data_IF_144278458923
#
_entry.id   IF_144278458923
#
_cell.length_a   1.000
_cell.length_b   1.000
_cell.length_c   1.000
_cell.angle_alpha   90.00
_cell.angle_beta   90.00
_cell.angle_gamma   90.00
#
_symmetry.space_group_name_H-M   'P 1'
#
loop_
_entity.id
_entity.type
_entity.pdbx_description
1 polymer ?
#
# COMPACT_ATOMS: atom_id res chain seq x y z
N UNK A 1 39.68 21.23 -12.11
CA UNK A 1 38.23 20.39 -11.60
C UNK A 1 37.46 21.17 -10.81
N UNK A 2 38.02 22.60 -10.35
CA UNK A 2 36.90 23.71 -9.55
C UNK A 2 36.19 24.49 -10.58
N UNK A 3 35.50 24.21 -11.49
CA UNK A 3 34.78 24.74 -12.48
C UNK A 3 33.08 24.34 -12.49
N UNK A 4 33.12 22.91 -11.85
CA UNK A 4 31.71 22.28 -11.75
C UNK A 4 31.16 22.80 -10.16
N UNK A 5 31.32 23.53 -9.78
CA UNK A 5 30.73 24.01 -8.44
C UNK A 5 29.23 24.10 -8.04
N UNK A 6 28.46 23.81 -9.03
CA UNK A 6 26.61 23.58 -9.71
C UNK A 6 26.62 22.40 -9.55
N UNK A 7 27.41 21.37 -9.60
CA UNK A 7 26.68 20.43 -10.46
C UNK A 7 26.19 19.53 -9.28
N UNK A 8 24.75 18.78 -9.35
CA UNK A 8 24.07 18.42 -8.09
C UNK A 8 24.32 16.73 -9.17
N UNK A 9 24.30 15.97 -8.19
CA UNK A 9 24.03 14.84 -8.32
C UNK A 9 22.81 14.13 -8.76
N UNK A 10 23.07 12.91 -9.43
CA UNK A 10 21.72 12.45 -10.01
C UNK A 10 20.35 12.18 -8.35
N UNK A 11 20.91 11.96 -7.15
CA UNK A 11 20.50 11.28 -6.29
C UNK A 11 20.07 12.89 -5.88
N UNK A 12 21.12 14.26 -5.51
CA UNK A 12 20.50 15.51 -5.02
C UNK A 12 19.33 15.81 -6.37
N UNK A 13 19.45 16.07 -7.25
CA UNK A 13 18.27 16.62 -8.41
C UNK A 13 17.34 15.60 -8.49
N UNK A 14 17.06 14.27 -8.08
CA UNK A 14 15.71 13.65 -7.69
C UNK A 14 15.11 13.72 -6.54
N UNK A 15 15.60 13.97 -5.40
CA UNK A 15 14.89 14.59 -3.82
C UNK A 15 14.13 15.46 -4.25
N UNK A 16 12.88 15.36 -4.31
CA UNK A 16 11.90 16.73 -4.39
C UNK A 16 11.80 17.29 -3.11
N UNK A 17 12.41 16.82 -1.98
CA UNK A 17 12.14 17.56 -0.42
C UNK A 17 13.81 18.24 0.02
N UNK A 18 14.64 18.14 -0.97
CA UNK A 18 15.78 18.79 -0.89
C UNK A 18 16.87 18.32 0.81
N UNK A 19 15.92 16.52 0.77
CA UNK A 19 17.11 16.02 1.88
C UNK A 19 18.19 15.37 1.71
N UNK A 20 18.83 15.82 0.01
CA UNK A 20 20.39 15.45 0.27
C UNK A 20 21.73 16.39 -0.24
N UNK A 21 22.45 16.22 0.71
CA UNK A 21 23.96 16.89 0.76
C UNK A 21 24.82 16.13 0.32
N UNK A 22 25.87 16.58 -0.13
CA UNK A 22 26.93 16.06 0.04
C UNK A 22 28.02 16.92 0.88
N UNK A 23 28.70 15.60 1.84
CA UNK A 23 29.71 15.77 2.76
C UNK A 23 30.97 15.91 1.80
N UNK A 24 31.68 16.85 2.47
CA UNK A 24 33.38 17.40 2.64
C UNK A 24 34.05 16.09 1.51
N UNK A 25 34.02 14.84 2.15
CA UNK A 25 34.41 13.90 1.19
C UNK A 25 33.73 13.45 -0.10
N UNK A 26 32.54 13.60 -0.07
CA UNK A 26 31.40 13.71 -1.66
C UNK A 26 30.91 12.43 -1.38
N UNK A 27 30.60 11.69 0.05
CA UNK A 27 29.80 11.32 0.17
C UNK A 27 28.16 11.71 0.73
N UNK A 28 27.36 11.22 0.17
CA UNK A 28 25.75 11.67 -0.07
C UNK A 28 25.29 11.30 1.26
N UNK A 29 24.80 12.16 1.68
CA UNK A 29 24.33 12.36 3.37
C UNK A 29 22.90 12.68 2.95
N UNK A 30 22.03 11.86 3.64
CA UNK A 30 20.32 11.64 3.56
C UNK A 30 19.90 12.42 4.92
N UNK A 31 19.13 13.59 4.98
CA UNK A 31 18.43 14.32 6.28
C UNK A 31 17.16 13.27 6.81
N UNK A 32 16.87 13.05 7.44
CA UNK A 32 16.37 11.30 7.91
C UNK A 32 15.16 12.40 8.14
N UNK A 33 15.13 13.49 8.66
CA UNK A 33 14.20 14.57 8.96
C UNK A 33 12.93 15.04 7.62
N UNK A 34 13.51 15.36 6.79
CA UNK A 34 13.87 15.59 5.30
C UNK A 34 12.80 14.60 4.61
N UNK A 35 13.92 13.29 4.39
CA UNK A 35 13.40 12.53 3.89
C UNK A 35 12.15 11.72 3.82
N UNK A 36 11.64 11.50 2.76
CA UNK A 36 9.98 11.61 2.71
C UNK A 36 9.73 9.71 2.22
N UNK A 37 11.30 9.18 1.74
CA UNK A 37 11.16 7.70 2.08
C UNK A 37 11.13 7.08 0.45
N UNK A 38 10.82 8.05 -0.57
CA UNK A 38 9.95 8.00 -1.92
C UNK A 38 11.52 6.91 -3.07
N UNK A 39 12.39 6.40 -2.35
CA UNK A 39 13.13 6.24 -3.18
C UNK A 39 13.39 6.87 -4.32
N UNK A 40 13.41 7.90 -4.77
CA UNK A 40 13.49 8.16 -5.87
C UNK A 40 15.34 8.39 -6.55
N UNK A 41 16.01 8.77 -5.28
CA UNK A 41 17.16 8.60 -5.13
C UNK A 41 17.83 7.29 -5.42
N UNK A 42 17.32 6.08 -4.89
CA UNK A 42 18.14 4.95 -5.71
C UNK A 42 17.56 4.63 -7.07
N UNK A 43 16.40 5.00 -6.71
CA UNK A 43 16.29 4.99 -8.91
C UNK A 43 16.75 5.79 -9.59
N UNK A 44 17.23 6.44 -9.04
CA UNK A 44 18.65 7.44 -10.30
C UNK A 44 19.37 7.44 -10.39
N UNK A 45 19.72 6.27 -9.15
CA UNK A 45 21.60 6.34 -8.73
C UNK A 45 21.90 5.34 -10.13
N UNK A 46 22.88 5.99 -10.48
CA UNK A 46 23.26 4.69 -11.76
C UNK A 46 24.58 3.93 -11.13
N UNK A 47 24.56 4.07 -9.98
CA UNK A 47 26.16 3.39 -9.77
C UNK A 47 25.06 2.48 -8.65
N UNK A 48 23.86 2.46 -8.34
CA UNK A 48 23.73 1.69 -7.40
C UNK A 48 24.29 2.01 -5.63
N UNK A 49 24.62 3.17 -5.33
CA UNK A 49 25.20 3.86 -4.32
C UNK A 49 24.17 4.28 -3.43
N UNK A 50 22.80 4.49 -3.41
CA UNK A 50 22.02 4.40 -2.64
C UNK A 50 20.93 3.69 -2.77
N UNK A 51 20.96 2.48 -0.96
CA UNK A 51 20.43 1.53 -1.14
C UNK A 51 19.38 1.94 0.03
N UNK A 52 17.81 0.96 -0.06
CA UNK A 52 17.01 0.87 0.57
C UNK A 52 17.26 -0.04 1.50
N UNK A 53 16.34 0.02 2.61
CA UNK A 53 16.71 -1.46 3.54
C UNK A 53 16.12 -2.13 3.29
N UNK A 54 16.83 -3.30 3.27
CA UNK A 54 16.36 -4.56 2.53
C UNK A 54 15.68 -5.27 3.73
N UNK A 55 14.71 -6.23 3.73
CA UNK A 55 14.33 -7.14 4.96
C UNK A 55 14.16 -8.65 4.24
N UNK A 56 14.93 -8.91 3.20
CA UNK A 56 14.70 -10.24 2.85
C UNK A 56 15.67 -11.14 3.72
N UNK A 57 16.76 -11.14 4.20
CA UNK A 57 17.06 -11.83 5.00
C UNK A 57 16.14 -12.39 6.38
N UNK A 58 15.09 -11.10 6.93
CA UNK A 58 14.46 -11.52 7.85
C UNK A 58 13.20 -12.19 7.11
N UNK A 59 12.54 -12.15 6.27
CA UNK A 59 11.71 -12.60 5.60
C UNK A 59 12.02 -13.99 5.52
N UNK A 60 13.34 -14.58 4.46
CA UNK A 60 13.65 -15.61 4.63
C UNK A 60 13.67 -16.58 5.86
N UNK A 61 14.44 -16.07 6.78
CA UNK A 61 14.14 -16.71 7.99
C UNK A 61 13.03 -16.88 8.40
N UNK A 62 12.15 -15.93 8.67
CA UNK A 62 10.37 -16.01 8.97
C UNK A 62 9.90 -17.62 7.85
N UNK A 63 10.34 -17.42 6.70
CA UNK A 63 9.47 -18.50 5.83
C UNK A 63 10.24 -19.93 6.36
N UNK A 64 11.77 -20.01 7.06
CA UNK A 64 12.33 -21.43 7.53
C UNK A 64 11.77 -21.04 8.81
N UNK A 65 11.90 -20.65 9.48
CA UNK A 65 11.05 -20.58 11.09
C UNK A 65 9.93 -21.22 10.40
N UNK A 66 8.96 -20.79 10.22
CA UNK A 66 7.67 -21.45 10.18
C UNK A 66 7.42 -22.82 9.47
N UNK A 67 8.60 -23.36 9.57
CA UNK A 67 8.35 -25.25 9.10
C UNK A 67 7.10 -25.70 8.52
N UNK A 68 7.70 -24.75 6.96
CA UNK A 68 6.17 -25.37 6.12
C UNK A 68 5.07 -24.99 6.61
N UNK A 69 5.09 -23.82 7.62
CA UNK A 69 3.87 -23.00 7.71
C UNK A 69 3.20 -23.61 8.88
N UNK A 70 3.61 -24.66 9.45
CA UNK A 70 3.63 -25.90 10.98
C UNK A 70 3.21 -24.59 12.09
N UNK A 71 4.12 -23.92 11.73
CA UNK A 71 4.29 -23.38 13.25
C UNK A 71 3.69 -21.98 13.10
N UNK A 72 3.84 -21.40 12.16
CA UNK A 72 2.73 -20.40 11.82
C UNK A 72 2.66 -20.13 10.36
N UNK A 73 1.11 -18.95 9.42
CA UNK A 73 1.65 -19.21 8.13
C UNK A 73 2.09 -17.73 8.13
N UNK A 74 2.67 -17.68 7.06
CA UNK A 74 3.35 -16.96 6.25
C UNK A 74 2.40 -15.88 5.10
N UNK A 75 2.23 -15.35 5.13
CA UNK A 75 0.99 -14.42 3.71
C UNK A 75 1.70 -13.83 3.28
N UNK A 76 1.89 -13.43 1.84
CA UNK A 76 2.04 -12.97 0.85
C UNK A 76 0.72 -11.65 0.67
N UNK A 77 1.45 -10.71 0.94
CA UNK A 77 -0.01 -9.64 0.01
C UNK A 77 0.51 -8.62 -0.70
N UNK A 78 -0.21 -8.83 -2.08
CA UNK A 78 0.45 -7.93 -3.31
C UNK A 78 0.05 -7.19 -3.34
N UNK A 79 1.31 -6.11 -4.13
CA UNK A 79 0.18 -4.52 -4.97
C UNK A 79 -0.40 -4.97 -6.04
N UNK A 80 -1.28 -4.37 -6.22
CA UNK A 80 -2.13 -4.41 -7.74
C UNK A 80 -1.21 -4.24 -9.04
N UNK A 81 0.22 -3.17 -8.65
CA UNK A 81 1.02 -3.18 -9.74
C UNK A 81 1.64 -4.37 -10.25
N UNK A 82 1.57 -5.35 -9.56
CA UNK A 82 2.50 -6.88 -9.95
C UNK A 82 2.31 -6.76 -11.16
N UNK A 83 1.23 -6.89 -11.97
CA UNK A 83 0.46 -7.18 -13.41
C UNK A 83 1.23 -6.33 -14.26
N UNK A 84 2.01 -5.30 -13.99
CA UNK A 84 2.61 -4.47 -15.04
C UNK A 84 3.65 -4.87 -15.09
N UNK A 85 4.58 -5.27 -13.99
CA UNK A 85 5.90 -5.13 -13.52
C UNK A 85 7.01 -6.30 -14.10
N UNK A 86 6.26 -7.14 -13.95
CA UNK A 86 7.24 -8.61 -15.13
C UNK A 86 6.60 -8.65 -16.02
N UNK A 87 7.45 -8.41 -17.20
CA UNK A 87 6.93 -8.84 -19.36
C UNK A 87 7.42 -9.75 -18.91
N UNK A 88 7.86 -10.62 -18.96
CA UNK A 88 8.32 -12.31 -18.91
C UNK A 88 7.35 -13.52 -18.36
N UNK A 89 6.69 -13.16 -17.88
CA UNK A 89 5.57 -13.98 -17.35
C UNK A 89 4.39 -12.97 -16.76
N UNK A 90 2.98 -14.27 -16.52
CA UNK A 90 1.80 -13.39 -16.47
C UNK A 90 1.80 -13.45 -14.81
N UNK A 91 0.50 -12.75 -14.41
CA UNK A 91 0.75 -12.14 -13.20
C UNK A 91 0.10 -13.56 -12.34
N UNK A 92 -0.31 -14.36 -13.39
CA UNK A 92 -1.13 -16.02 -12.37
C UNK A 92 0.22 -16.67 -12.10
N UNK A 93 0.78 -16.50 -12.80
CA UNK A 93 2.59 -17.42 -12.92
C UNK A 93 3.10 -16.85 -11.60
N UNK A 94 3.14 -15.65 -11.48
CA UNK A 94 4.13 -15.07 -10.54
C UNK A 94 3.27 -15.24 -8.95
N UNK A 95 1.80 -15.11 -8.93
CA UNK A 95 1.45 -15.70 -7.68
C UNK A 95 1.41 -17.17 -7.64
N UNK A 96 2.04 -18.08 -8.32
CA UNK A 96 2.53 -19.78 -8.65
C UNK A 96 3.77 -19.25 -7.63
N UNK A 97 4.85 -18.56 -8.32
CA UNK A 97 6.38 -18.64 -7.83
C UNK A 97 6.31 -17.74 -6.54
N UNK A 98 5.43 -17.00 -6.16
CA UNK A 98 5.68 -16.90 -4.56
C UNK A 98 5.21 -17.85 -3.45
N UNK A 99 4.43 -18.78 -4.27
CA UNK A 99 3.80 -19.69 -3.18
C UNK A 99 5.17 -20.81 -3.11
N UNK A 100 5.89 -20.80 -4.30
CA UNK A 100 6.67 -21.78 -4.64
C UNK A 100 8.12 -21.22 -3.86
N UNK A 101 8.19 -20.01 -2.96
CA UNK A 101 9.28 -19.22 -2.15
C UNK A 101 8.36 -19.95 -1.07
N UNK A 102 7.51 -20.26 -0.90
CA UNK A 102 7.24 -20.79 0.76
C UNK A 102 5.97 -20.08 1.61
N UNK A 103 5.10 -19.22 1.12
CA UNK A 103 4.52 -18.60 1.15
C UNK A 103 3.14 -19.67 1.27
N UNK A 104 2.23 -19.28 2.56
CA UNK A 104 1.55 -20.05 3.27
C UNK A 104 -0.03 -20.03 1.78
N UNK A 105 0.06 -18.52 1.82
CA UNK A 105 -1.14 -17.75 0.53
C UNK A 105 -1.28 -16.82 -0.09
N UNK A 106 -1.28 -16.49 -1.17
CA UNK A 106 -0.81 -14.63 -1.70
C UNK A 106 -2.41 -14.43 -1.52
N UNK A 107 -2.27 -13.05 -0.78
CA UNK A 107 -3.69 -12.09 -1.06
C UNK A 107 -3.64 -10.92 -2.20
N UNK A 108 -4.57 -9.97 -2.30
CA UNK A 108 -4.46 -8.75 -3.45
C UNK A 108 -4.67 -8.05 -1.77
N UNK A 109 -3.90 -6.89 -2.35
CA UNK A 109 -4.07 -5.54 -1.70
C UNK A 109 -5.07 -4.84 -2.22
N UNK A 110 -5.19 -5.35 -3.27
CA UNK A 110 -6.68 -4.54 -4.38
C UNK A 110 -7.72 -4.98 -3.20
N UNK A 111 -8.27 -5.91 -2.53
CA UNK A 111 -9.59 -5.91 -1.28
C UNK A 111 -8.78 -5.16 -0.28
N UNK A 112 -7.90 -4.75 0.02
CA UNK A 112 -7.96 -3.69 1.14
C UNK A 112 -8.27 -2.57 0.49
N UNK A 113 -7.55 -1.98 -1.19
CA UNK A 113 -7.98 -0.84 -1.63
C UNK A 113 -9.52 -0.28 -1.77
N UNK A 114 -10.26 -1.64 -1.94
CA UNK A 114 -11.88 -1.31 -1.93
C UNK A 114 -12.26 -0.93 -0.79
N UNK A 115 -11.70 -1.45 0.13
CA UNK A 115 -12.24 -1.00 1.48
C UNK A 115 -11.65 0.52 2.01
N UNK A 116 -10.42 0.40 1.81
CA UNK A 116 -10.29 2.15 1.64
C UNK A 116 -11.07 2.92 0.88
N UNK A 117 -11.12 2.61 -0.40
CA UNK A 117 -12.02 3.57 -1.22
C UNK A 117 -13.74 3.65 -0.45
N UNK A 118 -14.40 2.67 -0.21
CA UNK A 118 -15.53 2.74 0.71
C UNK A 118 -15.16 3.55 2.10
N UNK A 119 -14.24 3.27 2.91
CA UNK A 119 -14.18 4.57 3.56
C UNK A 119 -13.83 5.92 3.75
N UNK A 120 -12.73 6.01 1.97
CA UNK A 120 -12.63 7.47 1.79
C UNK A 120 -13.87 8.13 1.28
N UNK A 121 -15.19 7.13 0.74
CA UNK A 121 -15.74 7.84 0.21
C UNK A 121 -16.81 8.36 1.24
N UNK A 122 -16.91 7.57 2.84
CA UNK A 122 -17.53 8.10 3.61
C UNK A 122 -16.81 9.47 4.19
N UNK A 123 -15.72 9.48 4.22
CA UNK A 123 -14.85 10.76 4.69
C UNK A 123 -14.55 12.21 4.01
N UNK A 124 -14.95 11.53 2.85
CA UNK A 124 -14.71 12.60 1.20
C UNK A 124 -16.69 13.30 1.57
N UNK A 125 -17.32 12.57 2.01
CA UNK A 125 -18.54 13.45 2.05
C UNK A 125 -19.06 13.76 3.41
N UNK A 126 -18.10 13.92 4.01
CA UNK A 126 -18.52 14.34 5.68
C UNK A 126 -17.56 15.72 5.29
N UNK A 127 -16.67 15.50 4.81
CA UNK A 127 -15.56 16.60 4.82
C UNK A 127 -15.78 17.59 3.53
N UNK A 128 -15.72 17.34 2.41
CA UNK A 128 -16.01 17.76 1.00
C UNK A 128 -14.99 18.28 0.40
N UNK A 129 -13.62 17.89 0.75
CA UNK A 129 -12.47 17.17 0.12
C UNK A 129 -11.74 16.84 0.83
N UNK A 130 -10.85 15.98 1.01
CA UNK A 130 -9.81 14.61 1.02
C UNK A 130 -9.05 14.47 0.28
N UNK A 131 -7.88 14.20 0.48
CA UNK A 131 -6.35 13.49 0.21
C UNK A 131 -6.60 12.48 0.76
N UNK A 132 -5.83 11.52 0.01
CA UNK A 132 -6.14 9.49 0.49
C UNK A 132 -4.53 9.69 1.31
N UNK A 133 -4.42 8.46 1.89
CA UNK A 133 -3.61 8.16 3.08
C UNK A 133 -2.74 6.98 2.73
N UNK A 134 -3.22 6.49 1.59
CA UNK A 134 -2.43 5.31 1.24
C UNK A 134 -1.21 5.43 0.32
N UNK A 135 -0.24 6.77 0.04
CA UNK A 135 1.31 6.51 -0.34
C UNK A 135 1.68 7.21 1.17
N UNK A 136 2.18 6.73 2.01
CA UNK A 136 3.34 6.92 3.28
C UNK A 136 4.70 8.31 2.96
N UNK A 137 4.36 8.26 1.03
CA UNK A 137 5.79 9.52 0.85
C UNK A 137 4.63 10.67 0.58
N UNK A 138 3.60 10.06 0.17
CA UNK A 138 2.39 11.71 0.11
C UNK A 138 2.27 12.33 0.95
N UNK A 139 1.91 11.51 2.23
CA UNK A 139 1.57 11.96 3.21
C UNK A 139 2.52 12.85 4.03
N UNK A 140 4.10 12.27 4.10
CA UNK A 140 4.99 12.95 5.00
C UNK A 140 5.36 14.29 3.71
N UNK A 141 4.94 14.42 2.48
CA UNK A 141 5.15 15.53 1.61
C UNK A 141 3.98 16.40 2.14
N UNK A 142 3.04 16.25 2.62
CA UNK A 142 1.86 17.24 2.61
C UNK A 142 2.06 18.10 4.01
N UNK A 143 2.50 16.83 4.89
CA UNK A 143 2.42 17.41 6.44
C UNK A 143 3.82 18.58 6.02
N UNK A 144 4.67 18.61 5.17
CA UNK A 144 6.04 19.38 5.16
C UNK A 144 5.72 20.52 4.38
N UNK A 145 5.57 20.30 3.15
CA UNK A 145 5.58 21.05 2.38
C UNK A 145 4.24 22.27 2.46
N UNK A 146 2.54 21.73 2.89
CA UNK A 146 1.49 21.79 2.89
C UNK A 146 0.84 21.68 4.30
N UNK A 147 1.49 22.18 5.44
CA UNK A 147 1.02 21.86 6.76
C UNK A 147 -0.72 22.01 6.74
N UNK A 148 -1.31 23.07 6.04
CA UNK A 148 -2.30 23.66 5.72
C UNK A 148 -3.26 22.85 5.41
N UNK A 149 -2.63 21.89 4.59
CA UNK A 149 -3.48 20.50 3.72
C UNK A 149 -3.46 19.38 5.08
N UNK A 150 -2.98 19.18 6.00
CA UNK A 150 -2.92 18.18 6.73
C UNK A 150 -4.12 17.56 7.11
N UNK A 151 -4.95 18.45 7.51
CA UNK A 151 -6.48 18.22 8.58
C UNK A 151 -7.58 17.43 6.95
N UNK A 152 -7.03 17.66 5.85
CA UNK A 152 -7.78 16.98 4.52
C UNK A 152 -7.53 15.56 4.24
N UNK A 153 -5.85 14.95 5.15
CA UNK A 153 -5.51 13.77 4.84
C UNK A 153 -6.72 12.81 5.57
N UNK A 154 -6.81 11.96 4.47
CA UNK A 154 -7.34 10.67 4.86
C UNK A 154 -6.66 9.89 6.71
N UNK A 155 -7.96 9.75 7.35
CA UNK A 155 -7.81 9.09 8.95
C UNK A 155 -7.58 7.16 8.31
N UNK A 156 -7.78 7.13 7.48
CA UNK A 156 -7.56 5.67 6.90
C UNK A 156 -6.38 4.95 6.97
N UNK A 157 -6.54 3.56 7.35
CA UNK A 157 -5.37 2.75 7.21
C UNK A 157 -5.32 3.08 5.86
N UNK A 158 -3.85 2.41 5.26
CA UNK A 158 -3.19 2.41 3.78
C UNK A 158 -3.71 0.71 3.16
N UNK A 159 -4.35 0.48 2.22
CA UNK A 159 -4.64 -1.14 1.45
C UNK A 159 -3.64 -1.82 1.53
N UNK A 160 -2.42 -1.66 2.47
CA UNK A 160 -0.98 -2.93 2.92
C UNK A 160 -1.79 -3.25 4.00
N UNK A 161 -2.20 -2.02 5.03
CA UNK A 161 -2.35 -2.32 6.53
C UNK A 161 -4.14 -3.06 6.60
N UNK A 162 -4.78 -2.59 5.74
CA UNK A 162 -5.96 -3.16 6.06
C UNK A 162 -6.11 -3.95 5.29
N UNK A 163 -5.44 -4.51 4.61
CA UNK A 163 -5.09 -6.16 3.87
C UNK A 163 -4.84 -7.15 5.40
N UNK A 164 -3.47 -6.24 5.85
CA UNK A 164 -2.70 -6.83 6.84
C UNK A 164 -3.64 -7.14 7.74
N UNK A 165 -4.45 -5.77 8.49
CA UNK A 165 -5.78 -6.14 9.19
C UNK A 165 -6.61 -7.33 9.37
N UNK A 166 -7.39 -8.05 7.82
CA UNK A 166 -8.17 -8.70 7.61
C UNK A 166 -7.92 -10.36 7.84
N UNK A 167 -6.37 -10.08 7.16
CA UNK A 167 -5.43 -11.47 7.59
C UNK A 167 -5.20 -11.72 9.10
N UNK A 168 -5.27 -10.78 9.95
CA UNK A 168 -4.70 -10.96 11.58
C UNK A 168 -6.06 -11.28 12.38
N UNK A 169 -7.42 -10.98 12.10
CA UNK A 169 -8.77 -11.22 12.25
C UNK A 169 -8.74 -12.08 11.92
N UNK A 170 -8.52 -12.82 11.22
CA UNK A 170 -8.66 -14.12 10.73
C UNK A 170 -7.69 -15.70 11.20
N UNK A 171 -6.47 -15.31 11.07
CA UNK A 171 -5.11 -15.69 11.63
C UNK A 171 -4.44 -14.58 12.52
N UNK A 172 -4.21 -14.49 13.91
CA UNK A 172 -3.85 -13.89 14.68
C UNK A 172 -2.23 -13.72 14.77
N UNK A 173 -1.88 -14.92 14.56
CA UNK A 173 0.05 -15.63 14.76
C UNK A 173 0.67 -15.61 13.22
N UNK A 174 -0.52 -15.23 12.34
CA UNK A 174 0.34 -14.91 10.49
C UNK A 174 1.19 -14.05 10.64
N UNK A 175 2.68 -14.33 9.73
CA UNK A 175 3.48 -13.32 9.48
C UNK A 175 3.23 -12.51 8.06
N UNK A 176 3.27 -11.18 8.19
CA UNK A 176 2.68 -11.18 6.78
C UNK A 176 3.84 -10.05 6.21
N UNK A 177 3.82 -10.87 4.89
CA UNK A 177 4.88 -9.98 4.28
C UNK A 177 4.48 -9.08 2.93
N UNK A 178 4.09 -7.53 3.03
CA UNK A 178 3.50 -6.96 1.82
C UNK A 178 4.49 -6.91 0.44
N UNK A 179 3.97 -7.03 -0.38
CA UNK A 179 4.98 -7.44 -1.89
C UNK A 179 4.44 -6.39 -2.67
N UNK A 180 5.45 -4.95 -3.01
CA UNK A 180 5.26 -3.91 -3.85
C UNK A 180 5.91 -2.95 -4.84
N UNK A 181 6.00 -2.03 -5.67
CA UNK A 181 7.03 -1.66 -5.72
C UNK A 181 7.26 -0.20 -4.77
N UNK A 182 7.08 0.01 -3.87
CA UNK A 182 7.27 1.38 -2.69
C UNK A 182 8.63 0.97 -1.54
N UNK A 183 9.34 1.87 -1.77
CA UNK A 183 10.32 1.90 -0.85
C UNK A 183 9.32 2.77 0.35
N UNK A 184 8.64 3.52 -0.01
CA UNK A 184 7.88 4.05 1.37
C UNK A 184 7.56 3.10 2.24
N UNK A 185 6.94 2.15 2.05
CA UNK A 185 5.90 1.14 2.46
C UNK A 185 7.19 0.32 3.59
N UNK A 186 8.07 0.47 3.18
CA UNK A 186 9.53 -0.25 4.61
C UNK A 186 9.47 1.49 5.66
N UNK A 187 9.22 2.23 5.25
CA UNK A 187 9.12 3.24 6.66
C UNK A 187 7.83 2.90 7.35
N UNK A 188 6.67 2.80 6.61
CA UNK A 188 5.35 3.16 7.08
C UNK A 188 5.24 1.64 7.79
N UNK A 189 5.66 0.42 7.66
CA UNK A 189 5.40 -0.89 8.50
C UNK A 189 6.08 -0.66 9.50
N UNK A 190 7.34 0.18 9.63
CA UNK A 190 7.85 0.90 11.18
C UNK A 190 6.83 1.49 12.05
N UNK A 191 6.14 1.54 11.87
CA UNK A 191 5.02 2.79 12.74
C UNK A 191 4.14 1.54 13.84
N UNK A 192 4.13 1.78 14.71
CA UNK A 192 3.44 1.00 15.65
C UNK A 192 2.23 0.49 15.14
N UNK A 193 1.35 1.63 14.79
CA UNK A 193 -0.03 1.33 13.88
C UNK A 193 -0.33 0.60 12.95
N UNK A 194 0.96 0.31 12.05
CA UNK A 194 0.98 -0.42 11.03
C UNK A 194 1.48 -1.89 11.06
N UNK A 195 2.71 -1.75 12.11
CA UNK A 195 3.10 -3.69 12.34
C UNK A 195 2.69 -4.31 13.49
N UNK A 196 1.53 -3.73 13.89
CA UNK A 196 0.92 -4.79 14.15
C UNK A 196 0.15 -5.51 13.00
N UNK A 197 -0.01 -5.47 11.71
CA UNK A 197 -0.78 -5.84 10.90
C UNK A 197 0.15 -6.18 9.73
N UNK A 198 1.06 -5.77 9.76
CA UNK A 198 2.15 -6.31 8.66
C UNK A 198 3.44 -6.42 9.20
N UNK A 199 4.31 -7.56 8.75
CA UNK A 199 5.65 -7.45 10.16
C UNK A 199 6.71 -6.91 8.57
N UNK A 200 6.26 -7.52 7.18
CA UNK A 200 7.69 -6.84 6.38
C UNK A 200 7.03 -6.42 5.09
N UNK A 201 8.43 -5.61 4.52
CA UNK A 201 7.64 -4.89 3.20
C UNK A 201 8.97 -5.83 2.26
N UNK A 202 8.79 -6.10 1.06
CA UNK A 202 9.96 -6.56 0.21
C UNK A 202 9.38 -5.79 -1.32
N UNK A 203 10.23 -5.21 -1.98
CA UNK A 203 10.26 -4.53 -3.00
C UNK A 203 10.20 -5.97 -4.49
N UNK A 204 9.66 -5.60 -5.67
CA UNK A 204 9.45 -6.21 -6.66
C UNK A 204 10.73 -6.77 -7.47
N UNK A 205 11.81 -5.92 -7.11
CA UNK A 205 13.49 -6.57 -7.44
C UNK A 205 13.78 -7.34 -6.60
N UNK A 206 13.53 -7.39 -5.05
CA UNK A 206 14.41 -8.37 -3.61
C UNK A 206 12.71 -9.61 -4.02
N UNK A 207 11.61 -9.54 -4.94
CA UNK A 207 11.18 -10.78 -4.88
C UNK A 207 11.56 -11.11 -5.99
N UNK A 208 12.13 -10.69 -7.40
CA UNK A 208 13.29 -11.03 -8.60
C UNK A 208 14.50 -11.47 -7.94
N UNK A 209 14.72 -11.04 -6.91
CA UNK A 209 16.15 -11.62 -6.17
C UNK A 209 15.68 -13.32 -5.53
N UNK A 210 15.11 -13.09 -5.14
CA UNK A 210 14.03 -14.54 -4.14
C UNK A 210 14.14 -15.65 -5.39
N UNK A 211 13.30 -15.25 -6.61
CA UNK A 211 12.75 -16.10 -7.54
C UNK A 211 14.41 -16.43 -8.12
N UNK A 212 14.76 -15.92 -8.32
CA UNK A 212 16.16 -16.26 -9.18
C UNK A 212 17.38 -17.02 -8.37
N UNK A 213 17.41 -16.86 -6.99
CA UNK A 213 18.12 -17.30 -5.81
C UNK A 213 17.69 -18.90 -5.93
N UNK A 214 16.07 -19.27 -6.17
CA UNK A 214 15.68 -20.25 -6.07
C UNK A 214 15.76 -20.98 -7.55
N UNK A 215 16.13 -20.71 -8.78
CA UNK A 215 16.08 -21.18 -9.81
C UNK A 215 14.73 -21.65 -10.50
N UNK A 216 13.49 -20.79 -10.27
CA UNK A 216 12.35 -20.93 -10.24
C UNK A 216 11.94 -20.56 -11.83
N UNK A 217 11.36 -21.64 -12.68
CA UNK A 217 11.13 -20.93 -13.84
C UNK A 217 9.52 -20.38 -14.40
N UNK A 218 9.46 -18.89 -13.58
CA UNK A 218 8.30 -18.33 -13.34
C UNK A 218 7.10 -18.58 -14.90
N UNK A 219 7.85 -18.82 -15.94
CA UNK A 219 7.06 -18.78 -17.03
C UNK A 219 6.47 -19.98 -17.52
N UNK A 220 6.86 -21.34 -16.89
CA UNK A 220 6.50 -22.52 -17.02
C UNK A 220 5.58 -22.72 -15.28
N UNK A 221 5.22 -21.83 -15.15
CA UNK A 221 4.23 -22.37 -13.76
C UNK A 221 3.00 -22.05 -14.25
N UNK A 222 1.68 -23.23 -13.51
CA UNK A 222 0.37 -22.89 -14.12
C UNK A 222 0.01 -21.51 -13.60
N UNK A 223 -0.85 -20.42 -13.69
CA UNK A 223 -1.31 -19.81 -13.32
C UNK A 223 -2.10 -20.08 -12.30
N UNK A 224 -2.47 -19.28 -11.30
CA UNK A 224 -3.15 -19.25 -10.42
C UNK A 224 -3.74 -17.75 -10.37
N UNK A 225 -5.25 -17.90 -10.14
CA UNK A 225 -6.21 -16.48 -10.27
C UNK A 225 -6.37 -16.14 -8.77
N UNK A 226 -6.09 -14.92 -8.54
CA UNK A 226 -7.53 -14.32 -7.81
C UNK A 226 -7.50 -13.27 -8.00
N UNK A 227 -9.22 -13.73 -7.14
CA UNK A 227 -10.59 -13.65 -7.65
C UNK A 227 -11.45 -13.26 -6.41
N UNK A 228 -10.63 -11.77 -5.42
CA UNK A 228 -10.73 -11.41 -4.03
C UNK A 228 -11.12 -9.92 -4.11
N UNK A 229 -10.59 -9.06 -5.46
CA UNK A 229 -10.87 -7.98 -5.00
C UNK A 229 -11.29 -7.09 -6.43
N UNK A 230 -11.85 -6.03 -6.45
CA UNK A 230 -13.10 -5.58 -7.51
C UNK A 230 -11.57 -5.01 -8.58
N UNK A 231 -12.07 -4.69 -10.06
CA UNK A 231 -11.73 -3.54 -10.49
C UNK A 231 -11.66 -2.42 -10.02
N UNK A 232 -12.13 -2.01 -9.33
CA UNK A 232 -11.52 -0.65 -8.58
C UNK A 232 -10.53 -0.92 -7.54
N UNK A 233 -10.54 -1.12 -6.85
CA UNK A 233 -9.38 -2.10 -5.79
C UNK A 233 -8.11 -2.10 -6.57
N UNK A 234 -8.04 -2.87 -8.13
CA UNK A 234 -6.74 -3.14 -8.65
C UNK A 234 -6.72 -1.73 -9.60
N UNK A 235 -7.21 -1.20 -9.76
CA UNK A 235 -6.78 0.22 -10.39
C UNK A 235 -5.59 0.98 -9.75
N UNK A 236 -5.89 1.22 -8.26
CA UNK A 236 -5.29 1.72 -7.96
C UNK A 236 -3.90 1.97 -7.88
N UNK A 237 -3.30 0.75 -8.98
CA UNK A 237 -2.11 1.12 -8.96
C UNK A 237 -1.68 2.00 -10.40
N UNK A 238 -2.86 2.35 -10.96
CA UNK A 238 -2.67 3.51 -12.41
C UNK A 238 -2.89 4.78 -12.07
N UNK A 239 -2.28 5.82 -12.41
CA UNK A 239 -3.01 6.96 -12.16
C UNK A 239 -3.88 7.56 -12.34
N UNK A 240 -4.96 8.22 -11.34
CA UNK A 240 -6.38 8.13 -11.06
C UNK A 240 -7.24 7.19 -10.85
N UNK A 241 -6.63 5.78 -10.40
CA UNK A 241 -7.37 5.63 -10.19
C UNK A 241 -8.05 4.74 -8.81
N UNK A 242 -7.37 5.65 -8.14
CA UNK A 242 -7.55 5.75 -6.27
C UNK A 242 -8.95 6.60 -6.26
N UNK A 243 -9.09 7.92 -7.74
CA UNK A 243 -9.79 8.69 -7.52
C UNK A 243 -11.34 8.43 -8.16
N UNK A 244 -10.95 7.35 -9.09
CA UNK A 244 -11.88 6.66 -9.79
C UNK A 244 -12.63 5.41 -8.44
N UNK A 245 -12.08 4.99 -8.10
CA UNK A 245 -12.58 4.38 -7.23
C UNK A 245 -13.17 4.74 -6.24
N UNK A 246 -13.10 6.36 -5.77
CA UNK A 246 -13.45 6.71 -4.28
C UNK A 246 -14.83 7.06 -4.93
N UNK A 247 -14.61 7.88 -6.09
CA UNK A 247 -15.79 8.31 -6.56
C UNK A 247 -16.46 7.21 -6.95
N UNK A 248 -16.49 5.59 -7.19
CA UNK A 248 -17.27 4.92 -7.61
C UNK A 248 -18.07 4.77 -6.48
N UNK A 249 -17.71 4.18 -5.40
CA UNK A 249 -17.64 3.89 -4.18
C UNK A 249 -18.68 5.14 -3.40
N UNK A 250 -18.76 6.37 -3.43
CA UNK A 250 -19.66 7.64 -3.35
C UNK A 250 -21.36 7.60 -4.12
N UNK A 251 -20.39 6.82 -5.52
CA UNK A 251 -22.04 6.72 -6.49
C UNK A 251 -22.95 5.62 -5.70
N UNK A 252 -22.00 4.38 -5.53
CA UNK A 252 -22.90 3.10 -4.69
C UNK A 252 -23.75 3.65 -3.17
N UNK A 253 -22.82 4.06 -2.62
CA UNK A 253 -23.25 4.84 -1.44
C UNK A 253 -24.78 5.86 -1.04
N UNK A 254 -24.75 6.71 -2.49
CA UNK A 254 -25.92 7.67 -2.09
C UNK A 254 -26.71 6.87 -2.68
N UNK A 255 -26.86 5.37 -4.04
CA UNK A 255 -27.37 4.65 -4.56
C UNK A 255 -28.45 3.57 -3.45
N UNK A 256 -27.22 3.14 -2.55
CA UNK A 256 -27.93 2.13 -1.53
C UNK A 256 -28.64 3.30 -0.30
N UNK A 257 -28.45 4.99 -0.02
CA UNK A 257 -29.24 5.18 0.76
C UNK A 257 -30.75 5.66 0.21
N UNK A 258 -30.48 5.92 -0.89
CA UNK A 258 -31.77 6.23 -1.87
C UNK A 258 -32.69 5.04 -1.97
N UNK A 259 -32.38 3.63 -2.09
CA UNK A 259 -32.91 2.35 -2.42
C UNK A 259 -33.13 2.36 -0.38
N UNK A 260 -32.51 2.41 0.15
CA UNK A 260 -32.94 2.52 2.19
C UNK A 260 -34.44 3.31 2.37
N UNK A 261 -33.70 4.23 1.77
CA UNK A 261 -35.32 5.59 1.65
C UNK A 261 -36.52 4.82 1.39
N UNK A 262 -36.75 4.41 -0.26
CA UNK A 262 -37.58 4.08 -0.90
C UNK A 262 -38.31 3.30 -0.28
N UNK A 263 -37.48 1.93 0.45
CA UNK A 263 -38.18 0.84 1.41
C UNK A 263 -38.62 1.36 2.67
N UNK A 264 -38.43 2.65 3.18
CA UNK A 264 -39.52 2.49 4.13
C UNK A 264 -40.64 2.85 4.41
N UNK A 265 -41.50 1.74 5.27
CA UNK A 265 -42.64 2.15 5.38
C UNK A 265 -43.30 3.73 5.59
N UNK A 266 -44.16 3.84 4.56
CA UNK A 266 -45.06 5.15 4.94
C UNK A 266 -45.60 5.45 5.69
N UNK A 267 -45.42 6.59 7.10
CA UNK A 267 -46.11 6.92 7.88
C UNK A 267 -46.68 6.20 9.30
N UNK A 268 -46.10 6.14 10.41
CA UNK A 268 -46.42 6.53 11.44
C UNK A 268 -47.13 7.88 11.59
N UNK A 269 -47.87 8.34 11.08
CA UNK A 269 -48.73 9.76 11.13
C UNK A 269 -49.14 9.15 13.27
N UNK A 270 -48.39 10.15 13.93
CA UNK A 270 -48.46 10.22 15.47
C UNK A 270 -49.34 11.36 15.59
N UNK A 271 -50.13 12.07 14.64
CA UNK A 271 -51.38 12.80 14.95
C UNK A 271 -52.80 12.53 15.65
N UNK A 272 -52.75 12.24 16.62
CA UNK A 272 -53.91 11.67 17.30
C UNK A 272 -54.09 11.43 18.64
N UNK A 273 -54.18 12.54 19.50
CA UNK A 273 -55.36 12.40 20.45
C UNK A 273 -54.51 13.36 21.68
N UNK A 274 -55.44 14.62 21.36
CA UNK A 274 -55.78 15.80 22.44
C UNK A 274 -56.80 15.06 22.62
N UNK A 275 -57.34 14.21 24.11
CA UNK A 275 -58.74 14.19 25.02
C UNK A 275 -58.29 15.35 26.23
N UNK A 276 -59.02 16.12 25.75
CA UNK A 276 -59.96 16.98 26.59
C UNK A 276 -60.65 16.23 27.55
N UNK A 277 -60.97 16.31 28.93
CA UNK A 277 -61.98 15.30 29.69
C UNK A 277 -61.56 15.61 31.47
N UNK A 278 -61.93 16.25 31.64
CA UNK A 278 -62.72 17.03 33.55
C UNK A 278 -61.84 16.12 34.53
#
# INVERSE_FOLDING_TARGET
YSAIANFKRPCERACKVDAISMAPDGVAQIDSEKCIECGACVYKCPFGATLDVSSITDIIKTIVDSDNNKNYHVHAIVAPAIAGQFQYAKAGQLISAIRELGFYAVEEVALGADIVAYKEAQELQEKGFLTSSCCPAFVKYIKMKFPQLAEHISHNLSPMAETGKLIKEQDPDAKIVFIGPCTAKKGEVRKPEVHQYVDYVMTFEELQAMIDSKDIAVDQLPETELDTATYYGRVFARTGGLSEAVTEAVREQKAAAEAAKADAPDGADTSGAVASGE
#
